data_IF_133399668140
#
_entry.id   IF_133399668140
#
_cell.length_a   1.000
_cell.length_b   1.000
_cell.length_c   1.000
_cell.angle_alpha   90.00
_cell.angle_beta   90.00
_cell.angle_gamma   90.00
#
_symmetry.space_group_name_H-M   'P 1'
#
loop_
_entity.id
_entity.type
_entity.pdbx_description
1 polymer ?
#
# COMPACT_ATOMS: atom_id res chain seq x y z
N UNK A 1 -6.92 -35.49 11.57
CA UNK A 1 -5.81 -35.46 10.34
C UNK A 1 -6.66 -34.06 9.32
N UNK A 2 -7.08 -34.39 8.83
CA UNK A 2 -7.94 -33.66 7.55
C UNK A 2 -8.25 -32.16 7.96
N UNK A 3 -8.96 -31.98 8.74
CA UNK A 3 -9.25 -30.70 9.63
C UNK A 3 -7.67 -29.58 9.76
N UNK A 4 -6.52 -30.44 10.16
CA UNK A 4 -5.36 -29.86 10.80
C UNK A 4 -5.22 -29.21 9.15
N UNK A 5 -4.97 -30.29 7.80
CA UNK A 5 -5.00 -29.52 6.87
C UNK A 5 -5.41 -28.74 6.65
N UNK A 6 -6.58 -28.37 6.43
CA UNK A 6 -7.57 -27.49 6.03
C UNK A 6 -7.16 -26.21 6.84
N UNK A 7 -6.98 -26.25 8.17
CA UNK A 7 -6.47 -25.42 8.68
C UNK A 7 -5.57 -24.57 8.35
N UNK A 8 -3.82 -25.68 8.09
CA UNK A 8 -2.50 -25.60 7.32
C UNK A 8 -2.95 -24.39 5.77
N UNK A 9 -3.72 -24.95 5.16
CA UNK A 9 -4.05 -24.59 3.79
C UNK A 9 -4.92 -23.33 3.95
N UNK A 10 -5.69 -22.63 5.19
CA UNK A 10 -6.51 -21.51 5.09
C UNK A 10 -5.04 -20.56 5.79
N UNK A 11 -4.64 -20.90 6.69
CA UNK A 11 -3.61 -20.07 7.42
C UNK A 11 -2.30 -19.77 6.34
N UNK A 12 -1.77 -20.22 5.35
CA UNK A 12 -0.81 -20.47 4.19
C UNK A 12 -1.19 -19.19 3.35
N UNK A 13 -2.65 -19.43 2.72
CA UNK A 13 -3.22 -18.62 2.07
C UNK A 13 -3.58 -16.91 2.57
N UNK A 14 -4.24 -16.65 4.00
CA UNK A 14 -4.24 -15.80 4.80
C UNK A 14 -2.84 -14.92 5.08
N UNK A 15 -1.58 -15.40 5.39
CA UNK A 15 -0.19 -15.23 4.88
C UNK A 15 -0.16 -14.37 3.69
N UNK A 16 -0.11 -15.26 2.64
CA UNK A 16 0.75 -14.86 1.28
C UNK A 16 -0.69 -13.49 0.88
N UNK A 17 -2.06 -13.29 1.25
CA UNK A 17 -2.80 -12.14 1.45
C UNK A 17 -2.16 -11.25 2.34
N UNK A 18 -1.22 -11.48 3.44
CA UNK A 18 -0.87 -10.50 3.91
C UNK A 18 0.68 -9.78 3.29
N UNK A 19 1.08 -10.56 2.88
CA UNK A 19 2.33 -10.18 1.90
C UNK A 19 2.42 -9.54 0.83
N UNK A 20 1.16 -10.09 0.00
CA UNK A 20 1.10 -9.67 -0.95
C UNK A 20 0.59 -7.49 -0.55
N UNK A 21 -0.61 -7.36 0.64
CA UNK A 21 -1.08 -5.93 0.83
C UNK A 21 0.57 -5.16 1.55
N UNK A 22 1.52 -6.25 2.54
CA UNK A 22 2.30 -5.31 2.49
C UNK A 22 3.00 -4.59 2.00
N UNK A 23 3.21 -5.47 0.32
CA UNK A 23 3.99 -5.20 -0.89
C UNK A 23 3.23 -4.29 -1.24
N UNK A 24 2.50 -3.61 -1.59
CA UNK A 24 1.49 -3.06 -2.02
C UNK A 24 1.49 -1.44 -1.11
N UNK A 25 1.51 -1.57 0.27
CA UNK A 25 1.63 -0.57 1.44
C UNK A 25 2.94 0.32 0.75
N UNK A 26 4.26 -0.58 0.25
CA UNK A 26 5.18 -0.24 0.62
C UNK A 26 5.42 0.45 -0.78
N UNK A 27 5.02 -0.58 -1.86
CA UNK A 27 5.18 0.40 -3.34
C UNK A 27 4.24 2.06 -3.14
N UNK A 28 3.00 1.65 -2.50
CA UNK A 28 1.77 2.86 -2.53
C UNK A 28 3.01 4.04 -1.56
N UNK A 29 3.55 3.95 -0.81
CA UNK A 29 4.47 4.62 -0.05
C UNK A 29 5.35 5.88 -0.45
N UNK A 30 6.08 4.27 -1.10
CA UNK A 30 7.13 5.51 -1.93
C UNK A 30 6.49 6.50 -3.03
N UNK A 31 5.48 6.06 -3.92
CA UNK A 31 4.96 6.67 -4.47
C UNK A 31 4.36 8.16 -3.59
N UNK A 32 3.45 8.09 -3.05
CA UNK A 32 3.30 8.80 -2.12
C UNK A 32 4.27 10.09 -1.31
N UNK A 33 5.05 9.41 -0.91
CA UNK A 33 6.61 10.29 -1.07
C UNK A 33 7.29 11.26 -2.00
N UNK A 34 6.95 10.54 -3.43
CA UNK A 34 7.30 10.95 -4.28
C UNK A 34 6.07 12.10 -4.64
N UNK A 35 5.09 11.93 -4.34
CA UNK A 35 3.99 13.03 -4.90
C UNK A 35 4.16 13.97 -3.46
N UNK A 36 4.21 14.10 -2.31
CA UNK A 36 4.77 14.92 -1.59
C UNK A 36 5.94 16.14 -1.93
N UNK A 37 6.96 15.20 -2.50
CA UNK A 37 8.22 15.91 -2.84
C UNK A 37 7.90 16.76 -3.79
N UNK A 38 6.87 16.51 -4.99
CA UNK A 38 6.89 17.31 -6.17
C UNK A 38 5.99 18.36 -5.59
N UNK A 39 4.79 18.43 -4.35
CA UNK A 39 3.85 18.95 -4.09
C UNK A 39 4.85 20.32 -3.18
N UNK A 40 5.44 19.72 -2.43
CA UNK A 40 6.75 20.57 -1.79
C UNK A 40 7.62 21.57 -2.93
N UNK A 41 8.45 21.00 -3.56
CA UNK A 41 9.04 21.72 -4.78
C UNK A 41 7.99 22.75 -5.19
N UNK A 42 6.91 22.67 -5.69
CA UNK A 42 5.55 23.14 -6.03
C UNK A 42 5.37 24.68 -5.51
N UNK A 43 4.84 24.38 -3.84
CA UNK A 43 5.05 25.59 -3.09
C UNK A 43 5.94 26.54 -2.83
N UNK A 44 7.85 25.59 -3.33
CA UNK A 44 8.33 26.35 -2.75
C UNK A 44 8.94 26.99 -4.11
N UNK A 45 8.75 26.74 -5.24
CA UNK A 45 8.87 27.63 -6.67
C UNK A 45 7.91 28.90 -6.77
N UNK A 46 6.49 28.39 -6.72
CA UNK A 46 5.38 29.22 -6.12
C UNK A 46 5.56 30.55 -5.30
N UNK A 47 6.25 30.33 -4.11
CA UNK A 47 6.48 31.71 -3.28
C UNK A 47 7.64 32.10 -3.33
N UNK A 48 8.84 31.84 -4.25
CA UNK A 48 10.00 32.14 -4.74
C UNK A 48 9.92 33.74 -4.89
N UNK A 49 10.58 34.31 -4.31
CA UNK A 49 10.83 36.12 -5.40
C UNK A 49 11.50 35.69 -6.43
N UNK A 50 10.97 36.91 -7.28
CA UNK A 50 11.07 37.03 -8.65
C UNK A 50 12.72 36.95 -9.22
N UNK A 51 13.25 37.56 -8.15
CA UNK A 51 14.94 38.10 -8.00
C UNK A 51 15.32 36.12 -7.71
N UNK A 52 14.97 35.20 -7.09
CA UNK A 52 15.46 34.45 -6.86
C UNK A 52 15.25 32.97 -8.11
N UNK A 53 16.50 32.03 -8.26
CA UNK A 53 16.20 31.21 -8.95
C UNK A 53 15.65 30.38 -8.61
N UNK A 54 14.45 29.67 -9.40
CA UNK A 54 12.93 28.41 -8.81
C UNK A 54 13.97 27.52 -8.39
N UNK A 55 13.72 26.38 -7.47
CA UNK A 55 14.27 24.85 -7.08
C UNK A 55 14.26 23.69 -8.07
N UNK A 56 15.14 23.32 -8.44
CA UNK A 56 15.44 22.16 -9.16
C UNK A 56 14.13 21.08 -9.07
N UNK A 57 14.10 21.28 -9.58
CA UNK A 57 13.07 19.98 -10.53
C UNK A 57 13.68 18.66 -9.73
N UNK A 58 12.91 18.20 -8.32
CA UNK A 58 13.65 16.24 -8.41
C UNK A 58 13.40 15.84 -9.25
N UNK A 59 13.49 15.07 -10.04
CA UNK A 59 13.83 13.34 -10.69
C UNK A 59 12.82 12.33 -9.95
N UNK A 60 11.81 12.40 -10.25
CA UNK A 60 10.69 11.51 -9.71
C UNK A 60 10.36 10.56 -10.79
N UNK A 61 10.52 8.68 -9.88
CA UNK A 61 10.03 7.82 -11.16
C UNK A 61 8.85 7.38 -11.49
N UNK A 62 7.90 8.25 -10.24
CA UNK A 62 6.46 7.89 -10.03
C UNK A 62 5.29 8.35 -10.84
N UNK A 63 3.96 7.82 -11.49
CA UNK A 63 3.97 8.56 -12.31
C UNK A 63 3.18 9.51 -12.36
N UNK A 64 2.81 9.36 -10.69
CA UNK A 64 1.82 10.12 -9.77
C UNK A 64 2.30 11.51 -9.65
N UNK A 65 3.68 11.08 -9.63
CA UNK A 65 4.51 12.18 -9.37
C UNK A 65 5.12 13.39 -10.22
N UNK A 66 3.57 14.00 -11.02
CA UNK A 66 4.35 15.15 -12.07
C UNK A 66 3.63 16.39 -11.50
N UNK A 67 4.18 17.58 -12.44
CA UNK A 67 3.31 18.75 -11.66
C UNK A 67 1.89 18.92 -12.47
N UNK A 68 1.00 19.77 -11.49
CA UNK A 68 -0.26 19.91 -11.34
C UNK A 68 -0.51 20.57 -12.90
N UNK A 69 0.42 21.12 -13.65
CA UNK A 69 0.66 21.61 -14.77
C UNK A 69 -0.21 20.27 -16.18
N UNK A 70 0.62 19.15 -15.43
CA UNK A 70 0.69 17.88 -16.63
C UNK A 70 -0.88 17.33 -16.18
N UNK A 71 -1.70 17.41 -15.68
CA UNK A 71 -2.66 17.12 -14.35
C UNK A 71 -2.26 15.51 -14.13
N UNK A 72 -1.60 14.79 -13.10
CA UNK A 72 -1.08 14.06 -12.97
C UNK A 72 -2.15 13.01 -12.46
N UNK A 73 -2.54 11.49 -12.66
CA UNK A 73 -3.85 10.61 -12.26
C UNK A 73 -4.09 11.07 -11.07
N UNK A 74 -4.82 10.68 -10.28
CA UNK A 74 -5.19 10.63 -8.62
C UNK A 74 -4.41 9.27 -8.14
N UNK A 75 -3.23 9.87 -6.67
CA UNK A 75 -2.68 8.30 -5.86
C UNK A 75 -4.25 7.71 -5.51
N UNK A 76 -4.30 6.39 -5.99
CA UNK A 76 -5.17 5.80 -4.96
C UNK A 76 -5.42 5.80 -3.58
N UNK A 77 -6.36 5.34 -2.97
CA UNK A 77 -6.59 5.30 -1.51
C UNK A 77 -6.15 3.69 -1.22
N UNK A 78 -4.93 3.99 0.03
CA UNK A 78 -4.23 2.93 0.75
C UNK A 78 -4.73 1.37 0.08
N UNK A 79 -4.15 1.00 -0.96
CA UNK A 79 -3.58 -0.36 -1.27
C UNK A 79 -3.57 -1.09 -0.62
N UNK A 80 -4.48 -2.46 -0.53
CA UNK A 80 -4.52 -3.59 0.51
C UNK A 80 -5.32 -3.71 1.23
N UNK A 81 -6.28 -2.65 1.90
CA UNK A 81 -6.88 -2.59 2.71
C UNK A 81 -8.12 -3.86 2.52
N UNK A 82 -8.80 -4.62 1.38
CA UNK A 82 -9.41 -5.58 0.88
C UNK A 82 -8.89 -6.85 1.41
N UNK A 83 -7.44 -6.89 0.73
CA UNK A 83 -6.65 -8.26 1.13
C UNK A 83 -6.33 -8.12 2.82
N UNK A 84 -6.25 -7.81 3.35
CA UNK A 84 -6.17 -7.42 4.56
C UNK A 84 -7.47 -8.25 5.90
N UNK A 85 -8.67 -7.92 5.11
CA UNK A 85 -9.53 -8.16 5.73
C UNK A 85 -9.97 -9.20 5.36
N UNK A 86 -9.57 -9.74 3.79
CA UNK A 86 -9.78 -11.47 3.70
C UNK A 86 -8.68 -12.19 4.22
N UNK A 87 -7.74 -11.78 4.21
CA UNK A 87 -6.41 -12.40 5.07
C UNK A 87 -6.63 -12.49 6.66
N UNK A 88 -7.57 -11.71 7.23
CA UNK A 88 -8.13 -12.05 8.56
C UNK A 88 -9.62 -12.54 9.09
N UNK A 89 -10.35 -12.72 7.55
CA UNK A 89 -11.43 -13.69 7.62
C UNK A 89 -10.82 -15.02 7.74
N UNK A 90 -10.01 -15.55 7.06
CA UNK A 90 -9.54 -16.86 6.53
C UNK A 90 -8.55 -17.18 8.31
N UNK A 91 -7.93 -16.30 9.02
CA UNK A 91 -7.47 -16.66 10.25
C UNK A 91 -8.09 -17.00 11.17
N UNK A 92 -9.54 -16.40 10.98
CA UNK A 92 -10.47 -16.37 11.93
C UNK A 92 -10.97 -17.91 11.39
N UNK A 93 -10.93 -17.83 10.27
CA UNK A 93 -12.04 -19.52 9.91
C UNK A 93 -10.95 -20.37 10.24
N UNK A 94 -9.54 -20.50 9.79
CA UNK A 94 -8.58 -21.44 10.57
C UNK A 94 -8.40 -21.35 12.10
N UNK A 95 -8.60 -20.79 12.95
CA UNK A 95 -8.87 -20.78 13.77
C UNK A 95 -9.90 -21.54 14.60
N UNK A 96 -10.98 -20.76 14.09
CA UNK A 96 -12.37 -21.86 14.30
C UNK A 96 -12.17 -23.40 14.32
N UNK A 97 -11.30 -23.72 13.04
CA UNK A 97 -11.46 -25.16 12.25
C UNK A 97 -10.01 -25.88 13.32
N UNK A 98 -9.32 -25.16 13.93
CA UNK A 98 -8.18 -25.91 14.69
C UNK A 98 -8.93 -26.32 15.93
N UNK A 99 -9.93 -24.84 16.81
CA UNK A 99 -10.61 -25.52 17.49
C UNK A 99 -11.77 -26.20 17.32
N UNK A 100 -12.82 -26.33 16.45
CA UNK A 100 -12.84 -27.67 16.58
C UNK A 100 -12.47 -28.86 16.10
N UNK A 101 -11.15 -28.81 15.86
CA UNK A 101 -10.38 -30.15 15.59
C UNK A 101 -9.62 -30.38 16.95
N UNK A 102 -9.82 -29.66 18.11
CA UNK A 102 -8.92 -30.28 18.94
C UNK A 102 -10.34 -30.27 20.13
N UNK A 103 -11.67 -29.91 19.97
CA UNK A 103 -12.78 -30.49 20.86
C UNK A 103 -13.00 -32.00 20.45
N UNK A 104 -13.05 -32.32 19.23
CA UNK A 104 -13.21 -33.50 18.55
C UNK A 104 -11.89 -34.71 18.96
#
# INVERSE_FOLDING_TARGET
>A
MILFLVAAVLAGAALALFVAAGRDRRTWSEHRRQVMMIRRWERARDGAPFDQAAPPRPELDSPYAKPRAENPPVLPDRPGQTRLLWGALLVVCAVLVLTAALAA
#
